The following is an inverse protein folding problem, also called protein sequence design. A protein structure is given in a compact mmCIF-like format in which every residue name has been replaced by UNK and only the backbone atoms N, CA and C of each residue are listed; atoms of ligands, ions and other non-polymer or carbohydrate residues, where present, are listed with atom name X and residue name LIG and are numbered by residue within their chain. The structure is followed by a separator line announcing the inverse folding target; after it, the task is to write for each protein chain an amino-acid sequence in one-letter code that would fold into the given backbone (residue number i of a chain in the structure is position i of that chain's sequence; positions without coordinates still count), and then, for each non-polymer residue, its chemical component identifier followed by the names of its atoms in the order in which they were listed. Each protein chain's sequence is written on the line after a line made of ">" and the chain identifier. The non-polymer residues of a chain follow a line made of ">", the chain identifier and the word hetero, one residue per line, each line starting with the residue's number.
data_IF_427587515610
#
_entry.id   IF_427587515610
#
_cell.length_a   1.000
_cell.length_b   1.000
_cell.length_c   1.000
_cell.angle_alpha   90.00
_cell.angle_beta   90.00
_cell.angle_gamma   90.00
#
_symmetry.space_group_name_H-M   'P 1'
#
loop_
_entity.id
_entity.type
_entity.pdbx_description
1 polymer ?
#
# COMPACT_ATOMS: atom_id res chain seq x y z
N UNK A 1 -8.21 3.78 -3.54
CA UNK A 1 -7.93 5.83 -3.50
C UNK A 1 -7.14 6.04 -4.44
N UNK A 2 -7.41 7.52 -4.74
CA UNK A 2 -5.96 7.87 -5.63
C UNK A 2 -5.57 9.07 -5.18
N UNK A 3 -4.41 9.81 -5.08
CA UNK A 3 -4.50 10.80 -4.14
C UNK A 3 -3.96 11.83 -5.45
N UNK A 4 -3.37 13.27 -5.21
CA UNK A 4 -2.98 13.87 -6.35
C UNK A 4 -1.71 13.93 -6.11
N UNK A 5 -0.69 14.00 -7.00
CA UNK A 5 0.50 14.42 -7.05
C UNK A 5 1.68 15.13 -6.15
N UNK A 6 0.80 16.30 -6.04
CA UNK A 6 1.61 17.46 -4.41
C UNK A 6 1.11 16.95 -3.09
N UNK A 7 0.11 16.12 -2.98
CA UNK A 7 0.17 15.72 -1.54
C UNK A 7 0.57 14.34 -1.51
N UNK A 8 1.37 13.60 -2.50
CA UNK A 8 1.74 12.17 -2.99
C UNK A 8 3.00 12.07 -2.21
N UNK A 9 3.48 12.83 -2.80
CA UNK A 9 5.33 13.38 -2.58
C UNK A 9 5.25 14.17 -0.58
N UNK A 10 4.76 14.53 -0.05
CA UNK A 10 4.13 15.12 1.53
C UNK A 10 3.95 13.93 1.99
N UNK A 11 3.23 13.22 1.92
CA UNK A 11 2.58 11.65 2.27
C UNK A 11 4.05 10.88 2.05
N UNK A 12 4.92 11.23 1.44
CA UNK A 12 5.77 10.13 1.17
C UNK A 12 7.11 10.72 2.32
N UNK A 13 7.30 11.96 2.53
CA UNK A 13 8.11 12.58 3.29
C UNK A 13 7.44 12.26 5.04
N UNK A 14 6.25 12.63 4.89
CA UNK A 14 5.97 12.21 6.32
C UNK A 14 5.88 10.35 6.70
N UNK A 15 5.87 9.80 5.54
CA UNK A 15 6.43 8.08 5.85
C UNK A 15 7.42 7.75 5.98
N UNK A 16 8.71 8.68 5.58
CA UNK A 16 10.36 8.49 5.76
C UNK A 16 10.28 8.77 7.87
N UNK A 17 9.26 10.18 7.50
CA UNK A 17 9.68 10.35 9.05
C UNK A 17 8.93 9.87 10.37
N UNK A 18 7.93 8.93 10.07
CA UNK A 18 7.38 7.94 10.75
C UNK A 18 7.94 6.63 10.72
N UNK A 19 8.22 5.84 9.95
CA UNK A 19 8.94 5.11 9.97
C UNK A 19 10.45 4.81 10.77
N UNK A 20 10.49 6.40 11.04
CA UNK A 20 12.10 6.66 11.81
C UNK A 20 11.54 6.64 13.35
N UNK A 21 10.33 7.39 13.43
CA UNK A 21 10.26 7.58 14.68
C UNK A 21 9.58 5.88 15.26
N UNK A 22 9.32 5.23 14.41
CA UNK A 22 9.11 3.61 14.94
C UNK A 22 10.24 2.85 15.14
N UNK A 23 10.86 3.04 14.33
CA UNK A 23 12.94 2.41 14.26
C UNK A 23 13.21 2.85 15.87
N UNK A 24 12.93 3.84 15.84
CA UNK A 24 13.96 4.73 17.46
C UNK A 24 12.71 4.78 19.18
N UNK A 25 11.27 3.76 18.41
CA UNK A 25 10.73 3.92 20.05
C UNK A 25 10.97 2.43 20.45
N UNK A 26 10.28 2.23 21.54
CA UNK A 26 10.49 1.22 22.42
C UNK A 26 9.26 0.47 22.31
N UNK A 27 8.71 0.34 20.95
CA UNK A 27 7.65 -0.28 20.64
C UNK A 27 8.35 -1.84 20.83
N UNK A 28 7.34 -2.74 21.26
CA UNK A 28 7.62 -4.65 20.65
C UNK A 28 7.62 -4.46 19.03
N UNK A 29 8.58 -5.59 19.06
CA UNK A 29 8.90 -5.86 17.50
C UNK A 29 7.85 -6.13 16.64
N UNK A 30 7.03 -6.79 16.98
CA UNK A 30 5.93 -7.25 16.25
C UNK A 30 5.05 -6.00 15.82
N UNK A 31 4.80 -4.81 16.69
CA UNK A 31 4.24 -3.84 17.08
C UNK A 31 4.66 -3.14 15.76
N UNK A 32 5.86 -2.85 16.27
CA UNK A 32 6.23 -2.00 15.29
C UNK A 32 6.34 -2.43 13.64
N UNK A 33 6.61 -3.74 13.29
CA UNK A 33 6.38 -4.58 12.33
C UNK A 33 4.91 -4.15 11.68
N UNK A 34 3.97 -4.29 12.27
CA UNK A 34 2.52 -3.89 11.77
C UNK A 34 2.53 -2.78 11.34
N UNK A 35 2.97 -1.90 12.12
CA UNK A 35 2.89 -0.20 11.72
C UNK A 35 3.73 0.26 10.80
N UNK A 36 4.77 -0.52 10.66
CA UNK A 36 5.45 -0.48 9.54
C UNK A 36 4.69 -0.67 8.12
N UNK A 37 4.16 -2.41 8.08
CA UNK A 37 4.12 -2.73 7.11
C UNK A 37 2.61 -2.30 6.40
N UNK A 38 1.65 -1.62 7.78
CA UNK A 38 0.22 -1.08 7.31
C UNK A 38 -0.15 0.15 7.04
N UNK A 39 1.38 0.90 6.85
CA UNK A 39 1.87 2.33 6.95
C UNK A 39 2.14 2.72 4.90
N UNK A 40 3.16 1.59 4.72
CA UNK A 40 3.70 1.17 3.28
C UNK A 40 2.55 0.85 2.71
N UNK A 41 1.56 -0.12 3.25
CA UNK A 41 0.47 -0.78 2.28
C UNK A 41 -0.50 0.44 1.99
N UNK A 42 -1.11 1.70 3.31
CA UNK A 42 -1.73 2.53 2.77
C UNK A 42 -1.30 3.61 1.83
N UNK A 43 0.48 3.80 1.77
CA UNK A 43 0.91 4.64 0.57
C UNK A 43 0.92 4.24 -0.77
N UNK A 44 1.31 3.14 -0.76
CA UNK A 44 1.77 2.31 -1.84
C UNK A 44 -0.52 2.30 -2.70
N UNK A 45 -1.09 1.96 -1.65
CA UNK A 45 -2.99 2.02 -2.09
C UNK A 45 -3.30 3.46 -2.78
N UNK A 46 -2.48 4.88 -2.06
CA UNK A 46 -3.08 5.95 -2.63
C UNK A 46 -2.47 6.07 -3.80
N UNK A 47 -1.43 5.51 -4.10
CA UNK A 47 -0.11 5.70 -4.94
C UNK A 47 -0.86 5.28 -6.12
N UNK A 48 -1.83 4.34 -6.18
CA UNK A 48 -2.39 3.53 -7.03
C UNK A 48 -1.56 2.00 -7.58
N UNK A 49 -0.53 1.71 -6.61
CA UNK A 49 0.29 0.72 -7.38
C UNK A 49 -0.67 -0.56 -7.03
N UNK A 50 -1.37 -0.63 -6.16
CA UNK A 50 -2.75 -1.83 -5.85
C UNK A 50 -4.38 -1.48 -5.48
N UNK A 51 -4.69 -2.48 -5.06
CA UNK A 51 -6.20 -2.05 -4.44
C UNK A 51 -6.02 -3.31 -3.63
N UNK A 52 -6.65 -2.65 -2.36
CA UNK A 52 -6.74 -3.60 -0.86
C UNK A 52 -8.15 -4.70 -1.88
N UNK A 53 -8.08 -5.67 -1.40
CA UNK A 53 -9.14 -6.79 -1.50
C UNK A 53 -9.38 -7.15 -3.29
N UNK A 54 -8.73 -6.83 -4.02
CA UNK A 54 -8.25 -6.66 -5.59
C UNK A 54 -7.22 -8.29 -5.71
N UNK A 55 -8.71 -9.42 -5.54
CA UNK A 55 -7.78 -10.96 -5.93
C UNK A 55 -7.34 -10.50 -7.54
N UNK A 56 -5.93 -10.10 -7.89
CA UNK A 56 -5.55 -10.52 -9.27
C UNK A 56 -6.42 -11.68 -9.94
N UNK A 57 -7.31 -11.39 -10.66
CA UNK A 57 -8.10 -12.36 -11.07
C UNK A 57 -7.01 -13.09 -12.02
N UNK A 58 -7.06 -14.36 -11.47
CA UNK A 58 -6.59 -15.39 -12.42
C UNK A 58 -6.38 -14.69 -13.70
N UNK A 59 -5.14 -15.46 -14.73
CA UNK A 59 -5.16 -15.02 -15.91
C UNK A 59 -6.26 -16.50 -16.76
N UNK A 60 -6.69 -17.08 -16.43
CA UNK A 60 -7.82 -18.30 -16.56
C UNK A 60 -9.27 -17.32 -16.64
N UNK A 61 -9.72 -16.71 -15.94
CA UNK A 61 -10.83 -15.92 -15.94
C UNK A 61 -10.92 -14.64 -17.26
N UNK A 62 -9.72 -14.22 -17.19
CA UNK A 62 -9.88 -13.49 -18.12
C UNK A 62 -9.68 -13.81 -19.76
N UNK A 63 -9.32 -15.00 -20.21
CA UNK A 63 -9.82 -15.65 -21.06
C UNK A 63 -11.13 -16.27 -21.66
N UNK A 64 -11.49 -16.67 -20.28
CA UNK A 64 -13.32 -17.16 -20.57
C UNK A 64 -14.20 -16.08 -20.90
N UNK A 65 -13.85 -14.90 -20.76
CA UNK A 65 -14.56 -13.62 -21.12
C UNK A 65 -13.88 -12.59 -22.67
N UNK A 66 -12.88 -13.82 -22.94
CA UNK A 66 -13.02 -13.14 -24.43
C UNK A 66 -12.90 -14.07 -25.47
N UNK A 67 -13.81 -14.97 -25.03
CA UNK A 67 -13.81 -15.71 -25.61
C UNK A 67 -15.33 -16.39 -25.82
N UNK A 68 -16.31 -15.37 -25.16
CA UNK A 68 -17.91 -15.29 -25.08
C UNK A 68 -18.38 -13.87 -25.65
N UNK A 69 -18.46 -13.85 -27.52
CA UNK A 69 -19.15 -12.97 -28.22
C UNK A 69 -19.39 -13.86 -29.05
#
# INVERSE_FOLDING_TARGET
>A
MRTQKQYLEEINRLLADYLQEIENSDLKPLSAQVYQVQSKNFVRWINGEFTPGEVKKSKRQAQERAQGN
#
